data_IF_560809215037
#
_entry.id   IF_560809215037
#
_cell.length_a   1.000
_cell.length_b   1.000
_cell.length_c   1.000
_cell.angle_alpha   90.00
_cell.angle_beta   90.00
_cell.angle_gamma   90.00
#
_symmetry.space_group_name_H-M   'P 1'
#
loop_
_entity.id
_entity.type
_entity.pdbx_description
1 polymer ?
#
# COMPACT_ATOMS: atom_id res chain seq x y z
N UNK A 1 20.20 6.89 -31.60
CA UNK A 1 19.62 7.96 -30.63
C UNK A 1 19.35 7.18 -29.48
N UNK A 2 20.29 6.86 -28.73
CA UNK A 2 20.40 6.61 -27.31
C UNK A 2 19.19 7.12 -26.38
N UNK A 3 18.61 6.90 -25.99
CA UNK A 3 17.22 7.52 -25.22
C UNK A 3 18.14 7.93 -23.59
N UNK A 4 18.75 8.54 -23.15
CA UNK A 4 19.37 9.14 -21.56
C UNK A 4 18.16 8.86 -20.93
N UNK A 5 17.84 7.13 -20.50
CA UNK A 5 17.29 6.98 -19.47
C UNK A 5 18.10 7.60 -18.67
N UNK A 6 17.35 9.22 -17.97
CA UNK A 6 17.43 9.46 -16.54
C UNK A 6 17.22 8.18 -15.70
N UNK A 7 18.29 7.41 -15.26
CA UNK A 7 18.20 6.93 -14.31
C UNK A 7 18.32 7.46 -12.98
N UNK A 8 17.39 7.65 -12.30
CA UNK A 8 16.72 8.05 -10.82
C UNK A 8 18.37 7.74 -10.48
N UNK A 9 18.83 8.48 -9.63
CA UNK A 9 19.96 7.41 -9.01
C UNK A 9 18.99 6.86 -7.58
N UNK A 10 19.20 5.69 -7.59
CA UNK A 10 18.43 5.04 -6.16
C UNK A 10 19.24 5.32 -5.09
N UNK A 11 20.25 5.96 -5.10
CA UNK A 11 20.66 6.25 -3.62
C UNK A 11 19.65 8.21 -3.49
N UNK A 12 19.37 8.71 -4.70
CA UNK A 12 18.48 9.75 -4.43
C UNK A 12 17.25 9.48 -3.88
N UNK A 13 16.94 8.26 -4.53
CA UNK A 13 15.43 7.96 -4.30
C UNK A 13 15.22 7.58 -2.83
N UNK A 14 16.00 6.66 -2.62
CA UNK A 14 16.45 6.14 -0.91
C UNK A 14 16.60 7.81 -0.34
N UNK A 15 17.43 8.08 -0.07
CA UNK A 15 17.55 9.61 0.48
C UNK A 15 16.50 10.36 0.53
N UNK A 16 15.63 10.66 -0.76
CA UNK A 16 14.82 11.28 -0.54
C UNK A 16 13.59 10.50 0.35
N UNK A 17 12.95 9.19 0.44
CA UNK A 17 12.15 8.21 0.84
C UNK A 17 12.90 8.53 2.41
N UNK A 18 13.43 8.30 2.80
CA UNK A 18 14.14 8.74 4.62
C UNK A 18 14.51 9.63 5.13
N UNK A 19 14.51 10.83 4.25
CA UNK A 19 14.50 12.11 4.66
C UNK A 19 12.81 12.63 5.01
N UNK A 20 12.16 12.37 4.24
CA UNK A 20 10.49 12.83 3.66
C UNK A 20 10.17 11.88 4.67
N UNK A 21 10.62 10.67 4.86
CA UNK A 21 9.93 9.35 6.12
C UNK A 21 10.57 9.99 7.42
N UNK A 22 11.38 10.52 7.55
CA UNK A 22 11.73 10.90 9.08
C UNK A 22 11.41 12.16 9.59
N UNK A 23 11.23 12.96 8.50
CA UNK A 23 10.44 14.53 8.62
C UNK A 23 9.14 14.26 8.92
N UNK A 24 8.31 13.53 8.15
CA UNK A 24 6.67 13.73 8.72
C UNK A 24 6.67 12.31 9.57
N UNK A 25 7.50 11.86 10.22
CA UNK A 25 7.60 10.97 11.39
C UNK A 25 7.75 11.57 12.55
N UNK A 26 8.50 12.74 12.61
CA UNK A 26 8.84 13.44 13.67
C UNK A 26 7.68 14.72 14.08
N UNK A 27 7.15 15.16 12.45
CA UNK A 27 6.18 15.94 13.01
C UNK A 27 4.88 15.15 13.39
N UNK A 28 4.48 14.60 13.29
CA UNK A 28 3.45 13.23 13.55
C UNK A 28 3.83 12.95 15.23
N UNK A 29 4.95 12.92 15.49
CA UNK A 29 5.30 12.41 16.99
C UNK A 29 5.19 13.79 17.44
N UNK A 30 5.73 14.63 17.32
CA UNK A 30 5.23 16.21 17.41
C UNK A 30 3.89 16.84 17.72
N UNK A 31 2.86 16.18 17.36
CA UNK A 31 1.58 15.88 17.53
C UNK A 31 1.22 15.70 18.34
N UNK A 32 0.31 16.53 19.63
CA UNK A 32 -0.62 16.09 21.01
C UNK A 32 -1.78 15.33 20.75
N UNK A 33 -2.04 15.01 19.78
CA UNK A 33 -2.80 14.57 19.29
C UNK A 33 -2.72 13.26 19.44
N UNK A 34 -1.30 12.38 18.95
CA UNK A 34 -1.20 10.81 19.78
C UNK A 34 -1.33 10.78 21.12
N UNK A 35 -1.77 9.66 21.80
CA UNK A 35 -2.33 9.19 23.44
C UNK A 35 -0.54 8.81 23.42
N UNK A 36 0.67 9.29 24.10
CA UNK A 36 1.89 9.01 23.87
C UNK A 36 2.07 7.71 25.06
N UNK A 37 2.28 6.64 24.46
CA UNK A 37 1.59 5.28 24.83
C UNK A 37 3.74 5.33 25.75
N UNK A 38 3.90 4.79 26.88
CA UNK A 38 4.86 4.90 28.09
C UNK A 38 6.07 3.75 26.97
N UNK A 39 7.27 4.19 26.14
CA UNK A 39 8.01 3.74 25.36
C UNK A 39 8.45 2.11 26.11
N UNK A 40 8.38 1.02 24.83
CA UNK A 40 8.54 -0.10 25.19
C UNK A 40 9.50 -0.23 26.17
N UNK A 41 9.37 -1.27 27.12
CA UNK A 41 10.50 -1.58 27.78
C UNK A 41 11.21 -3.07 26.88
N UNK A 42 12.74 -3.02 27.28
CA UNK A 42 13.79 -3.50 26.51
C UNK A 42 13.11 -5.02 26.31
N UNK A 43 12.69 -5.50 27.85
CA UNK A 43 12.13 -7.33 27.59
C UNK A 43 10.96 -7.34 26.69
N UNK A 44 10.17 -6.10 26.49
CA UNK A 44 9.32 -6.07 24.86
C UNK A 44 9.91 -6.54 23.66
N UNK A 45 10.64 -5.57 23.72
CA UNK A 45 11.30 -5.64 22.20
C UNK A 45 12.36 -6.87 21.98
N UNK A 46 12.85 -7.24 23.14
CA UNK A 46 13.14 -8.93 22.35
C UNK A 46 12.28 -10.15 22.69
N UNK A 47 11.26 -9.82 23.28
CA UNK A 47 10.57 -10.53 22.92
C UNK A 47 9.38 -10.70 21.35
N UNK A 48 9.40 -9.39 20.82
CA UNK A 48 8.50 -9.29 19.48
C UNK A 48 9.99 -9.62 18.38
N UNK A 49 11.12 -9.42 18.61
CA UNK A 49 12.20 -9.61 18.06
C UNK A 49 12.05 -10.89 17.22
N UNK A 50 11.86 -12.36 17.48
CA UNK A 50 11.44 -13.16 16.96
C UNK A 50 10.82 -13.55 15.58
N UNK A 51 9.31 -12.32 15.72
CA UNK A 51 8.49 -12.22 15.05
C UNK A 51 8.68 -11.23 13.77
N UNK A 52 10.07 -10.66 13.92
CA UNK A 52 10.79 -10.44 12.43
C UNK A 52 10.85 -11.23 11.49
N UNK A 53 11.43 -12.15 11.55
CA UNK A 53 11.73 -13.37 10.89
C UNK A 53 10.38 -14.23 9.74
N UNK A 54 9.53 -14.46 10.79
CA UNK A 54 8.47 -14.62 10.03
C UNK A 54 7.57 -13.51 9.13
N UNK A 55 7.70 -12.23 9.63
CA UNK A 55 7.61 -11.10 8.74
C UNK A 55 7.90 -10.85 7.76
N UNK A 56 9.05 -10.88 8.06
CA UNK A 56 9.84 -10.56 6.27
C UNK A 56 9.73 -11.41 5.30
N UNK A 57 9.63 -12.62 5.92
CA UNK A 57 9.81 -13.79 5.04
C UNK A 57 8.56 -13.86 4.49
N UNK A 58 7.31 -13.94 4.96
CA UNK A 58 5.86 -14.37 4.43
C UNK A 58 5.24 -13.01 4.05
N UNK A 59 5.79 -11.97 4.53
CA UNK A 59 4.56 -10.92 4.31
C UNK A 59 5.55 -9.92 3.32
N UNK A 60 7.06 -9.34 3.71
CA UNK A 60 7.18 -8.42 3.53
C UNK A 60 8.37 -8.99 1.69
N UNK A 61 8.98 -10.25 1.57
CA UNK A 61 10.02 -10.55 0.83
C UNK A 61 8.56 -10.61 -0.47
N UNK A 62 7.49 -11.61 -0.29
CA UNK A 62 6.51 -12.13 -1.19
C UNK A 62 5.90 -10.30 -1.81
N UNK A 63 5.21 -9.93 -0.48
CA UNK A 63 4.56 -8.10 -1.35
C UNK A 63 5.73 -7.40 -1.98
N UNK A 64 6.54 -7.36 -1.42
CA UNK A 64 8.16 -6.57 -2.57
C UNK A 64 8.05 -7.33 -3.83
N UNK A 65 7.86 -8.47 -4.00
CA UNK A 65 7.82 -9.14 -5.05
C UNK A 65 6.97 -8.86 -5.80
N UNK A 66 5.60 -9.14 -5.14
CA UNK A 66 4.13 -9.10 -6.03
C UNK A 66 4.11 -7.41 -6.55
N UNK A 67 4.97 -6.47 -5.95
CA UNK A 67 4.83 -5.43 -6.06
C UNK A 67 5.51 -4.74 -7.26
N UNK A 68 7.06 -5.11 -7.17
CA UNK A 68 8.19 -5.49 -8.56
C UNK A 68 7.40 -5.68 -9.70
N UNK A 69 7.15 -7.08 -9.62
CA UNK A 69 6.26 -7.78 -10.91
C UNK A 69 5.12 -6.48 -11.17
N UNK A 70 3.57 -6.34 -10.36
CA UNK A 70 2.66 -5.70 -10.59
C UNK A 70 3.07 -4.53 -11.00
N UNK A 71 3.73 -3.78 -10.30
CA UNK A 71 3.67 -1.94 -11.06
C UNK A 71 4.16 -1.52 -11.91
N UNK A 72 5.12 -2.54 -13.09
CA UNK A 72 5.23 -2.41 -14.48
C UNK A 72 4.10 -2.25 -15.47
N UNK A 73 2.96 -3.02 -15.32
CA UNK A 73 2.17 -3.76 -15.83
C UNK A 73 0.73 -2.99 -15.68
N UNK A 74 0.84 -1.26 -14.85
CA UNK A 74 -0.15 -1.02 -14.45
C UNK A 74 0.01 0.51 -14.82
N UNK A 75 -1.03 1.09 -14.89
CA UNK A 75 -0.70 2.87 -15.45
C UNK A 75 -0.58 3.23 -13.95
N UNK A 76 0.41 3.99 -13.55
CA UNK A 76 0.45 5.18 -12.76
C UNK A 76 -0.04 5.51 -11.35
N UNK A 77 -1.37 6.10 -12.18
CA UNK A 77 -2.48 6.64 -11.32
C UNK A 77 -2.98 5.56 -10.67
N UNK A 78 -3.45 4.46 -11.32
CA UNK A 78 -3.79 3.02 -10.62
C UNK A 78 -2.95 2.60 -9.60
N UNK A 79 -1.28 2.55 -9.92
CA UNK A 79 -1.25 1.95 -9.02
C UNK A 79 -0.83 3.11 -7.48
N UNK A 80 -0.88 4.09 -7.85
CA UNK A 80 -0.97 5.17 -6.52
C UNK A 80 -2.44 4.90 -5.72
N UNK A 81 -3.10 4.13 -6.49
CA UNK A 81 -4.72 4.17 -5.88
C UNK A 81 -4.89 2.69 -4.97
N UNK A 82 -4.10 1.97 -5.59
CA UNK A 82 -3.74 0.45 -4.92
C UNK A 82 -3.03 0.22 -4.48
N UNK A 83 -1.72 1.41 -3.85
CA UNK A 83 -1.37 1.66 -2.73
C UNK A 83 -1.81 2.07 -1.82
N UNK A 84 -2.74 2.73 -1.88
CA UNK A 84 -3.37 3.61 -0.69
C UNK A 84 -4.25 2.60 -0.23
N UNK A 85 -4.75 1.65 -0.63
CA UNK A 85 -5.60 0.10 0.07
C UNK A 85 -4.64 -0.70 0.90
N UNK A 86 -3.11 -0.29 1.12
CA UNK A 86 -2.65 -1.01 1.87
C UNK A 86 -2.72 -0.09 3.77
N UNK A 87 -3.10 0.86 3.13
CA UNK A 87 -3.89 1.88 4.56
C UNK A 87 -4.79 0.87 5.47
N UNK A 88 -5.68 0.54 4.31
CA UNK A 88 -7.41 0.21 4.86
C UNK A 88 -6.79 -1.97 5.09
N UNK A 89 -6.10 -2.35 4.85
CA UNK A 89 -5.21 -3.50 5.28
C UNK A 89 -4.73 -3.96 6.72
N UNK A 90 -3.81 -2.69 6.60
CA UNK A 90 -3.25 -2.28 7.90
C UNK A 90 -3.79 -1.74 8.77
N UNK A 91 -5.15 -0.74 8.52
CA UNK A 91 -6.26 -0.25 9.84
C UNK A 91 -7.02 -1.88 10.24
N UNK A 92 -7.21 -2.22 9.07
CA UNK A 92 -7.69 -3.23 10.00
C UNK A 92 -7.68 -4.45 10.54
N UNK A 93 -5.97 -4.63 10.17
CA UNK A 93 -5.12 -5.61 10.87
C UNK A 93 -4.64 -5.15 12.59
N UNK A 94 -4.46 -3.82 12.09
CA UNK A 94 -4.33 -2.85 13.83
C UNK A 94 -5.64 -3.51 14.63
N UNK A 95 -6.87 -2.83 14.22
CA UNK A 95 -7.90 -3.38 14.43
C UNK A 95 -8.10 -4.75 15.29
N UNK A 96 -7.83 -5.52 14.66
CA UNK A 96 -7.88 -7.26 14.92
C UNK A 96 -6.59 -7.57 15.55
N UNK A 97 -5.51 -7.47 15.53
CA UNK A 97 -4.45 -7.93 15.84
C UNK A 97 -4.09 -7.13 17.46
N UNK A 98 -4.43 -5.95 17.45
CA UNK A 98 -3.84 -4.95 18.97
C UNK A 98 -5.14 -4.85 19.57
N UNK A 99 -6.68 -5.13 18.43
CA UNK A 99 -7.67 -4.80 19.74
C UNK A 99 -7.74 -2.70 20.14
N UNK A 100 -7.05 -2.20 19.12
CA UNK A 100 -6.80 -0.85 18.85
C UNK A 100 -8.47 -0.25 18.51
N UNK A 101 -8.84 0.88 19.13
CA UNK A 101 -10.09 1.20 19.11
C UNK A 101 -10.35 1.70 17.64
N UNK A 102 -11.22 0.90 17.00
CA UNK A 102 -11.62 1.89 15.50
C UNK A 102 -12.61 2.03 15.98
N UNK A 103 -12.28 3.35 15.29
CA UNK A 103 -13.49 4.80 15.32
C UNK A 103 -14.62 4.86 14.16
N UNK A 104 -15.37 5.63 14.28
CA UNK A 104 -16.55 5.74 12.74
C UNK A 104 -15.42 6.90 12.08
N UNK A 105 -14.28 7.65 11.89
CA UNK A 105 -13.71 8.37 11.06
C UNK A 105 -12.28 7.38 10.65
N UNK A 106 -11.90 6.57 10.92
CA UNK A 106 -11.35 5.44 10.43
C UNK A 106 -12.29 4.67 9.62
N UNK A 107 -12.98 3.66 10.12
CA UNK A 107 -13.95 3.13 9.27
C UNK A 107 -14.57 3.58 7.70
N UNK A 108 -14.94 5.59 8.41
CA UNK A 108 -15.50 5.90 7.01
C UNK A 108 -13.74 6.10 5.72
N UNK A 109 -13.04 6.53 6.02
CA UNK A 109 -11.49 6.42 5.52
C UNK A 109 -11.20 4.96 4.87
N UNK A 110 -10.98 3.73 5.45
CA UNK A 110 -10.99 2.63 4.68
C UNK A 110 -12.07 2.34 3.69
N UNK A 111 -13.13 2.31 4.14
CA UNK A 111 -14.51 2.19 2.90
C UNK A 111 -14.24 2.82 1.61
N UNK A 112 -13.73 4.40 2.05
CA UNK A 112 -13.65 5.12 0.79
C UNK A 112 -12.81 4.76 0.16
N UNK A 113 -11.19 4.46 0.88
CA UNK A 113 -9.84 3.96 0.42
C UNK A 113 -10.43 2.53 -0.72
N UNK A 114 -11.14 1.92 0.27
CA UNK A 114 -11.02 0.55 -0.46
C UNK A 114 -12.06 0.52 -1.44
N UNK A 115 -12.91 0.77 -1.69
CA UNK A 115 -14.24 1.40 -2.83
C UNK A 115 -13.33 1.92 -3.95
N UNK A 116 -12.09 3.00 -3.71
CA UNK A 116 -11.84 3.71 -4.62
C UNK A 116 -10.60 2.36 -5.62
N UNK A 117 -9.92 1.89 -4.71
CA UNK A 117 -9.09 0.55 -4.82
C UNK A 117 -9.68 -0.32 -5.88
N UNK A 118 -11.05 -0.70 -5.21
CA UNK A 118 -11.74 -2.05 -6.46
C UNK A 118 -12.28 -1.10 -7.40
N UNK A 119 -12.69 0.17 -7.83
CA UNK A 119 -12.99 0.70 -8.81
C UNK A 119 -12.37 0.45 -9.87
N UNK A 120 -10.83 0.90 -9.73
CA UNK A 120 -9.79 0.44 -10.72
C UNK A 120 -9.70 -0.96 -10.99
N UNK A 121 -10.25 -1.98 -10.30
CA UNK A 121 -9.68 -3.32 -10.63
C UNK A 121 -10.95 -3.74 -12.00
N UNK A 122 -12.19 -3.38 -10.82
CA UNK A 122 -13.91 -3.90 -11.36
C UNK A 122 -14.41 -3.09 -12.80
N UNK A 123 -14.03 -1.74 -12.58
CA UNK A 123 -14.74 -0.98 -13.97
C UNK A 123 -13.75 -1.26 -15.23
N UNK A 124 -12.62 -1.53 -15.39
CA UNK A 124 -12.09 -2.17 -16.49
C UNK A 124 -12.56 -3.96 -16.80
N UNK A 125 -12.37 -4.61 -15.99
CA UNK A 125 -12.72 -5.76 -16.02
C UNK A 125 -14.60 -6.21 -16.39
N UNK A 126 -15.46 -4.97 -16.35
CA UNK A 126 -16.48 -5.65 -16.98
C UNK A 126 -16.23 -4.97 -17.98
N UNK A 127 -15.76 -3.77 -18.51
CA UNK A 127 -15.22 -3.31 -19.65
C UNK A 127 -15.09 -4.29 -21.03
N UNK A 128 -13.87 -4.99 -20.22
CA UNK A 128 -13.70 -6.27 -21.16
C UNK A 128 -14.48 -7.55 -21.11
N UNK A 129 -15.28 -7.67 -20.50
CA UNK A 129 -16.89 -8.42 -20.35
C UNK A 129 -17.76 -8.36 -21.45
N UNK A 130 -17.93 -7.00 -21.52
CA UNK A 130 -19.09 -6.64 -22.43
C UNK A 130 -18.72 -6.47 -23.86
N UNK A 131 -17.20 -6.29 -23.91
CA UNK A 131 -16.57 -6.16 -25.51
C UNK A 131 -16.54 -7.54 -26.20
N UNK A 132 -16.45 -8.53 -25.33
CA UNK A 132 -16.66 -9.94 -25.84
C UNK A 132 -17.52 -10.19 -27.09
N UNK A 133 -18.57 -9.39 -26.49
CA UNK A 133 -19.77 -10.17 -27.40
C UNK A 133 -20.09 -9.29 -28.57
N UNK A 134 -19.69 -7.92 -28.81
CA UNK A 134 -19.75 -7.36 -30.37
C UNK A 134 -18.70 -8.06 -31.44
N UNK A 135 -17.04 -8.40 -31.05
CA UNK A 135 -16.65 -8.91 -31.84
C UNK A 135 -17.03 -10.26 -32.73
N UNK A 136 -17.84 -10.61 -32.12
CA UNK A 136 -18.98 -12.34 -33.09
C UNK A 136 -20.14 -11.62 -34.26
N UNK A 137 -20.07 -10.50 -34.31
CA UNK A 137 -21.18 -10.10 -35.24
C UNK A 137 -20.46 -9.82 -36.15
N UNK A 138 -19.84 -8.91 -36.38
CA UNK A 138 -18.97 -8.69 -37.66
C UNK A 138 -18.05 -9.50 -38.04
N UNK A 139 -17.84 -10.30 -38.06
CA UNK A 139 -17.24 -11.74 -39.08
C UNK A 139 -17.68 -12.53 -39.55
N UNK A 140 -19.24 -12.26 -39.58
CA UNK A 140 -20.24 -13.19 -40.81
C UNK A 140 -20.99 -12.40 -41.06
N UNK A 141 -20.69 -11.28 -41.66
CA UNK A 141 -21.51 -10.43 -42.93
C UNK A 141 -20.03 -9.73 -43.83
#
# INVERSE_FOLDING_TARGET
MRRSESSYDTVDVLFCWFFWGTVIAVLLGLLPVLDRPDPPTTEQIVKVLPWLIPVVLFVIIPGFYAITWGVPLLNPGTVGVLFMTEISVGAISAALLTNEPFGVREILGVILITVAGLTEVVVPMFGTLFSSHRSRVDRNS
#
